data_IF_123897746215
#
_entry.id   IF_123897746215
#
_cell.length_a   1.000
_cell.length_b   1.000
_cell.length_c   1.000
_cell.angle_alpha   90.00
_cell.angle_beta   90.00
_cell.angle_gamma   90.00
#
_symmetry.space_group_name_H-M   'P 1'
#
loop_
_entity.id
_entity.type
_entity.pdbx_description
1 polymer ?
#
# COMPACT_ATOMS: atom_id res chain seq x y z
N UNK A 1 -48.78 -4.90 -41.21
CA UNK A 1 -47.93 -4.51 -39.88
C UNK A 1 -49.22 -5.01 -38.74
N UNK A 2 -48.43 -5.87 -37.63
CA UNK A 2 -49.17 -6.84 -36.97
C UNK A 2 -49.49 -7.03 -35.23
N UNK A 3 -51.31 -6.97 -35.49
CA UNK A 3 -51.65 -6.77 -34.27
C UNK A 3 -51.49 -7.20 -32.79
N UNK A 4 -51.88 -6.51 -31.89
CA UNK A 4 -51.87 -7.27 -30.94
C UNK A 4 -53.73 -7.31 -30.28
N UNK A 5 -54.36 -8.52 -30.13
CA UNK A 5 -55.68 -8.60 -28.83
C UNK A 5 -55.44 -9.74 -28.58
N UNK A 6 -55.76 -9.44 -27.07
CA UNK A 6 -55.74 -10.96 -26.24
C UNK A 6 -56.20 -12.18 -26.39
N UNK A 7 -55.68 -13.76 -25.84
CA UNK A 7 -55.70 -13.69 -24.40
C UNK A 7 -55.72 -15.11 -24.86
N UNK A 8 -55.30 -16.57 -23.43
CA UNK A 8 -54.90 -16.09 -22.23
C UNK A 8 -53.94 -17.02 -21.57
N UNK A 9 -53.03 -16.75 -20.51
CA UNK A 9 -52.80 -18.05 -19.87
C UNK A 9 -52.98 -18.87 -19.04
N UNK A 10 -52.76 -20.41 -18.97
CA UNK A 10 -53.19 -21.43 -18.60
C UNK A 10 -52.00 -22.15 -17.87
N UNK A 11 -52.19 -22.18 -16.11
CA UNK A 11 -51.42 -22.49 -15.30
C UNK A 11 -50.77 -23.75 -15.24
N UNK A 12 -50.75 -24.63 -16.19
CA UNK A 12 -50.61 -26.06 -16.53
C UNK A 12 -48.52 -26.36 -16.61
N UNK A 13 -48.21 -25.44 -17.31
CA UNK A 13 -46.64 -25.03 -17.55
C UNK A 13 -45.80 -25.16 -16.98
N UNK A 14 -46.21 -24.77 -15.59
CA UNK A 14 -45.17 -24.48 -14.58
C UNK A 14 -44.58 -25.76 -13.98
N UNK A 15 -44.75 -27.34 -14.29
CA UNK A 15 -44.39 -28.09 -13.20
C UNK A 15 -43.54 -29.15 -13.65
N UNK A 16 -42.65 -28.85 -15.32
CA UNK A 16 -41.90 -29.37 -15.91
C UNK A 16 -40.64 -29.11 -15.88
N UNK A 17 -40.23 -27.90 -15.16
CA UNK A 17 -38.70 -27.46 -15.47
C UNK A 17 -38.04 -27.37 -14.14
N UNK A 18 -38.29 -28.42 -13.17
CA UNK A 18 -37.76 -28.71 -11.82
C UNK A 18 -36.19 -29.35 -12.57
N UNK A 19 -35.65 -29.69 -13.76
CA UNK A 19 -35.12 -30.29 -13.88
C UNK A 19 -33.84 -30.09 -14.81
N UNK A 20 -33.59 -28.16 -14.89
CA UNK A 20 -32.61 -27.31 -15.70
C UNK A 20 -31.83 -27.18 -14.61
N UNK A 21 -30.55 -26.84 -14.74
CA UNK A 21 -29.26 -25.75 -13.96
C UNK A 21 -29.93 -24.21 -14.18
N UNK A 22 -29.81 -23.93 -12.64
CA UNK A 22 -31.03 -22.13 -12.62
C UNK A 22 -29.69 -21.38 -13.53
N UNK A 23 -30.78 -20.40 -14.76
CA UNK A 23 -30.77 -19.37 -15.17
C UNK A 23 -30.97 -17.73 -13.89
N UNK A 24 -30.14 -16.84 -13.78
CA UNK A 24 -30.16 -16.09 -13.38
C UNK A 24 -31.84 -15.17 -14.00
N UNK A 25 -32.43 -15.17 -13.36
CA UNK A 25 -33.93 -14.15 -13.30
C UNK A 25 -33.43 -12.62 -12.82
N UNK A 26 -33.81 -11.57 -13.50
CA UNK A 26 -34.14 -10.64 -12.90
C UNK A 26 -34.73 -10.39 -11.62
N UNK A 27 -34.73 -9.83 -10.77
CA UNK A 27 -35.41 -9.08 -9.70
C UNK A 27 -36.29 -7.59 -9.50
N UNK A 28 -37.42 -8.10 -9.50
CA UNK A 28 -38.54 -6.69 -9.64
C UNK A 28 -38.76 -6.33 -7.99
N UNK A 29 -38.64 -4.69 -7.77
CA UNK A 29 -38.73 -4.62 -6.54
C UNK A 29 -39.95 -4.43 -5.97
N UNK A 30 -39.55 -4.80 -4.38
CA UNK A 30 -40.42 -5.34 -3.31
C UNK A 30 -40.66 -3.37 -2.48
N UNK A 31 -41.32 -2.97 -1.89
CA UNK A 31 -41.80 -1.32 -1.63
C UNK A 31 -40.89 -0.91 -0.09
N UNK A 32 -40.21 -1.93 0.33
CA UNK A 32 -39.90 -1.58 1.63
C UNK A 32 -38.17 -2.03 1.63
N UNK A 33 -38.03 -2.02 0.43
CA UNK A 33 -35.93 -1.79 -0.16
C UNK A 33 -35.83 -0.84 -0.18
N UNK A 34 -34.33 -0.16 1.14
CA UNK A 34 -33.97 0.69 0.25
C UNK A 34 -33.01 0.61 -0.91
N UNK A 35 -32.89 1.64 -1.85
CA UNK A 35 -32.75 1.97 -3.02
C UNK A 35 -31.94 0.87 -3.51
N UNK A 36 -31.97 -0.04 -4.18
CA UNK A 36 -30.66 -0.62 -5.03
C UNK A 36 -29.97 0.11 -5.86
N UNK A 37 -28.51 0.85 -5.54
CA UNK A 37 -27.77 1.97 -6.40
C UNK A 37 -26.97 0.65 -7.50
N UNK A 38 -27.78 1.26 -9.32
CA UNK A 38 -27.24 0.14 -10.34
C UNK A 38 -26.04 0.27 -10.28
N UNK A 39 -25.24 -1.00 -10.76
CA UNK A 39 -24.57 -1.41 -10.88
C UNK A 39 -22.82 -0.25 -11.85
N UNK A 40 -22.74 0.50 -11.50
CA UNK A 40 -21.94 1.76 -12.08
C UNK A 40 -21.58 2.61 -11.12
N UNK A 41 -21.85 2.98 -9.58
CA UNK A 41 -22.02 4.23 -9.26
C UNK A 41 -22.29 3.49 -7.65
N UNK A 42 -21.82 2.20 -7.09
CA UNK A 42 -21.59 1.78 -6.16
C UNK A 42 -19.80 1.89 -5.88
N UNK A 43 -18.98 3.21 -5.31
CA UNK A 43 -17.63 3.05 -4.54
C UNK A 43 -17.68 2.25 -3.43
N UNK A 44 -16.71 1.15 -3.58
CA UNK A 44 -16.17 0.63 -2.38
C UNK A 44 -17.08 -0.04 -1.24
N UNK A 45 -17.87 -0.65 -1.22
CA UNK A 45 -18.93 -1.46 -0.49
C UNK A 45 -17.59 -2.48 0.00
N UNK A 46 -17.23 -2.39 1.53
CA UNK A 46 -16.47 -2.95 1.87
C UNK A 46 -16.98 -4.17 2.30
N UNK A 47 -17.27 -5.45 1.55
CA UNK A 47 -17.44 -6.93 2.00
C UNK A 47 -16.65 -7.47 2.79
N UNK A 48 -17.14 -7.28 4.13
CA UNK A 48 -16.05 -7.87 4.93
C UNK A 48 -17.13 -9.30 5.25
N UNK A 49 -16.44 -10.35 4.15
CA UNK A 49 -16.06 -11.77 4.12
C UNK A 49 -16.26 -12.93 5.51
N UNK A 50 -17.02 -12.75 6.26
CA UNK A 50 -17.27 -13.40 7.69
C UNK A 50 -16.28 -14.58 8.04
N UNK A 51 -15.58 -14.73 7.32
CA UNK A 51 -14.13 -15.66 7.70
C UNK A 51 -12.81 -15.38 7.38
N UNK A 52 -12.81 -13.71 7.31
CA UNK A 52 -11.25 -13.58 6.98
C UNK A 52 -10.77 -13.44 8.91
N UNK A 53 -8.99 -14.68 8.50
CA UNK A 53 -8.59 -14.26 10.15
C UNK A 53 -7.98 -12.87 9.81
N UNK A 54 -8.65 -11.67 10.79
CA UNK A 54 -8.41 -10.47 10.80
C UNK A 54 -6.95 -10.87 11.44
N UNK A 55 -5.92 -10.27 11.19
CA UNK A 55 -4.51 -10.02 12.08
C UNK A 55 -4.97 -9.00 13.77
N UNK A 56 -4.38 -10.03 14.65
CA UNK A 56 -4.86 -9.72 15.82
C UNK A 56 -4.05 -8.24 15.80
N UNK A 57 -4.93 -6.97 16.59
CA UNK A 57 -4.64 -5.99 17.37
C UNK A 57 -2.96 -6.36 17.50
N UNK A 58 -2.80 -6.82 18.30
CA UNK A 58 -0.85 -6.73 19.06
C UNK A 58 -0.39 -7.16 17.54
N UNK A 59 -0.24 -7.75 16.75
CA UNK A 59 0.06 -8.02 15.79
C UNK A 59 0.38 -6.83 14.58
N UNK A 60 -0.43 -6.21 14.65
CA UNK A 60 -0.56 -4.86 13.25
C UNK A 60 0.31 -4.26 14.35
N UNK A 61 -0.04 -3.98 15.65
CA UNK A 61 0.84 -3.09 16.11
C UNK A 61 2.27 -3.52 16.22
N UNK A 62 2.46 -4.31 15.90
CA UNK A 62 4.20 -4.78 16.61
C UNK A 62 4.46 -4.85 14.82
N UNK A 63 4.31 -4.84 14.03
CA UNK A 63 4.39 -4.32 13.06
C UNK A 63 4.60 -2.94 12.26
N UNK A 64 3.57 -2.43 12.68
CA UNK A 64 3.78 -0.90 12.54
C UNK A 64 5.13 -0.15 13.16
N UNK A 65 5.38 -0.63 14.37
CA UNK A 65 5.95 -0.08 15.85
C UNK A 65 7.47 -0.51 14.91
N UNK A 66 7.50 -1.58 14.18
CA UNK A 66 8.76 -1.88 13.54
C UNK A 66 9.21 -1.02 12.28
N UNK A 67 8.22 -0.78 11.51
CA UNK A 67 7.91 -0.15 10.26
C UNK A 67 8.86 1.21 10.37
N UNK A 68 7.70 2.06 12.29
CA UNK A 68 8.54 3.36 12.56
C UNK A 68 10.02 3.35 12.79
N UNK A 69 10.58 2.40 13.95
CA UNK A 69 11.75 2.50 14.05
C UNK A 69 12.55 2.08 13.34
N UNK A 70 12.73 1.41 12.51
CA UNK A 70 13.19 1.14 10.50
C UNK A 70 14.69 0.93 11.36
N UNK A 71 15.36 1.66 10.54
CA UNK A 71 16.76 2.28 10.54
C UNK A 71 16.99 3.62 11.43
N UNK A 72 15.61 3.91 11.11
CA UNK A 72 16.10 5.28 11.77
C UNK A 72 16.52 5.47 13.51
N UNK A 73 16.27 4.32 14.14
CA UNK A 73 17.24 4.40 15.54
C UNK A 73 18.27 4.49 15.69
N UNK A 74 19.33 4.57 14.60
CA UNK A 74 20.65 4.17 14.73
C UNK A 74 21.23 5.80 14.72
N UNK A 75 20.63 6.82 14.30
CA UNK A 75 20.65 8.01 13.96
C UNK A 75 20.25 9.08 14.77
N UNK A 76 19.32 8.35 16.21
CA UNK A 76 18.68 9.11 17.11
C UNK A 76 19.75 9.49 18.09
N UNK A 77 20.26 8.63 18.46
CA UNK A 77 21.91 8.91 19.46
C UNK A 77 22.66 10.22 19.54
N UNK A 78 22.84 10.37 18.12
CA UNK A 78 23.90 11.19 17.37
C UNK A 78 22.57 12.51 17.45
N UNK A 79 21.44 12.32 16.97
CA UNK A 79 20.83 13.76 16.77
C UNK A 79 20.57 14.07 18.08
N UNK A 80 20.21 13.08 19.40
CA UNK A 80 20.25 14.02 20.80
C UNK A 80 21.45 14.08 21.32
N UNK A 81 22.99 13.75 20.98
CA UNK A 81 24.03 14.26 21.52
C UNK A 81 24.75 16.10 20.73
N UNK A 82 24.16 16.03 18.82
CA UNK A 82 24.16 17.21 18.79
C UNK A 82 23.22 18.23 19.16
N UNK A 83 21.82 17.68 19.68
CA UNK A 83 20.82 19.03 20.30
C UNK A 83 20.97 19.16 21.87
N UNK A 84 21.99 18.10 22.33
CA UNK A 84 21.77 18.00 23.69
C UNK A 84 20.76 17.72 24.41
N UNK A 85 21.08 16.62 25.60
CA UNK A 85 20.45 15.66 26.02
C UNK A 85 18.56 16.20 26.43
N UNK A 86 18.86 17.07 27.01
CA UNK A 86 17.49 18.00 27.49
C UNK A 86 16.65 19.03 26.67
N UNK A 87 17.41 19.29 25.07
CA UNK A 87 16.61 20.00 24.29
C UNK A 87 15.93 18.80 23.20
N UNK A 88 16.59 17.68 22.95
CA UNK A 88 16.89 16.59 21.99
C UNK A 88 15.38 15.97 22.68
N UNK A 89 14.83 16.08 24.27
CA UNK A 89 14.16 15.25 24.66
C UNK A 89 12.92 15.89 24.62
N UNK A 90 13.15 16.78 24.82
CA UNK A 90 11.24 18.02 24.51
C UNK A 90 11.47 17.79 23.23
N UNK A 91 12.38 17.95 22.37
CA UNK A 91 11.78 17.95 20.84
C UNK A 91 11.53 16.35 20.47
N UNK A 92 12.13 15.47 21.09
CA UNK A 92 10.96 13.82 20.72
C UNK A 92 9.71 14.01 21.21
N UNK A 93 9.49 14.64 22.29
CA UNK A 93 8.00 14.73 23.03
C UNK A 93 7.67 15.51 22.13
N UNK A 94 7.98 16.86 21.40
CA UNK A 94 6.82 17.81 20.18
C UNK A 94 6.76 16.87 19.49
N UNK A 95 7.58 16.19 18.54
CA UNK A 95 7.78 15.20 17.41
C UNK A 95 6.47 14.52 17.79
N UNK A 96 6.18 13.81 19.22
CA UNK A 96 5.41 12.61 19.21
C UNK A 96 4.01 13.26 18.74
N UNK A 97 3.79 14.37 19.71
CA UNK A 97 2.47 15.04 19.92
C UNK A 97 1.88 15.33 18.50
N UNK A 98 3.12 16.26 17.81
CA UNK A 98 2.64 16.40 16.29
C UNK A 98 2.31 15.21 15.34
N UNK A 99 3.42 13.95 15.92
CA UNK A 99 2.88 12.66 15.16
C UNK A 99 1.64 12.20 15.53
N UNK A 100 1.23 12.23 16.33
CA UNK A 100 -0.07 11.92 16.96
C UNK A 100 -1.27 12.67 16.78
N UNK A 101 -1.52 13.72 16.43
CA UNK A 101 -2.05 14.32 16.04
C UNK A 101 -2.57 14.58 14.56
N UNK A 102 -1.22 14.47 13.46
CA UNK A 102 -1.70 14.20 12.05
C UNK A 102 -2.09 12.42 12.03
N UNK A 103 -1.63 11.60 12.84
CA UNK A 103 -2.34 10.54 12.78
C UNK A 103 -4.12 10.34 12.23
N UNK A 104 -4.46 11.06 14.27
CA UNK A 104 -5.82 11.28 14.13
C UNK A 104 -6.13 11.84 13.50
N UNK A 105 -5.81 13.34 12.96
CA UNK A 105 -6.19 13.56 11.76
C UNK A 105 -6.34 13.10 10.76
N UNK A 106 -5.58 12.21 9.67
CA UNK A 106 -5.56 11.36 9.04
C UNK A 106 -6.67 10.65 8.91
N UNK A 107 -6.49 9.33 10.17
CA UNK A 107 -7.43 8.76 10.10
C UNK A 107 -9.36 9.67 10.19
N UNK A 108 -9.41 10.65 10.95
CA UNK A 108 -10.69 11.11 10.76
C UNK A 108 -10.96 11.53 9.20
N UNK A 109 -10.02 11.96 8.03
CA UNK A 109 -10.45 12.07 7.27
C UNK A 109 -10.66 11.28 6.24
N UNK A 110 -9.74 10.39 6.37
CA UNK A 110 -9.85 8.92 5.91
C UNK A 110 -11.44 8.25 6.16
N UNK A 111 -12.06 8.13 7.38
CA UNK A 111 -13.22 7.88 7.71
C UNK A 111 -14.14 8.28 7.01
N UNK A 112 -14.13 9.65 6.85
CA UNK A 112 -14.88 10.39 5.87
C UNK A 112 -15.02 10.46 4.64
N UNK A 113 -13.63 10.30 4.12
CA UNK A 113 -13.36 9.88 2.43
C UNK A 113 -14.07 8.44 2.08
N UNK A 114 -14.06 8.32 3.07
CA UNK A 114 -14.01 5.81 3.05
C UNK A 114 -13.59 5.61 2.06
N UNK A 115 -11.88 6.27 2.15
CA UNK A 115 -11.03 5.67 1.46
C UNK A 115 -9.77 5.06 2.64
N UNK A 116 -9.10 3.98 1.89
CA UNK A 116 -8.54 3.14 2.57
C UNK A 116 -6.75 3.16 1.87
N UNK A 117 -6.21 4.31 1.16
CA UNK A 117 -4.93 4.26 0.92
C UNK A 117 -4.83 6.02 1.01
N UNK A 118 -3.39 6.26 1.31
CA UNK A 118 -3.07 7.55 1.56
C UNK A 118 -3.14 8.02 0.03
N UNK A 119 -3.29 8.06 -0.96
CA UNK A 119 -2.98 8.44 -2.10
C UNK A 119 -4.55 8.89 -2.53
N UNK A 120 -5.79 8.18 -2.25
CA UNK A 120 -6.73 8.67 -2.84
C UNK A 120 -7.59 9.59 -1.50
N UNK A 121 -6.73 9.27 -0.40
CA UNK A 121 -7.20 10.28 0.93
C UNK A 121 -6.69 11.53 0.54
N UNK A 122 -5.44 11.59 -0.03
CA UNK A 122 -4.97 12.77 -0.52
C UNK A 122 -5.49 13.21 -1.62
N UNK A 123 -6.20 12.87 -2.55
CA UNK A 123 -7.27 13.26 -3.94
C UNK A 123 -8.43 13.38 -3.31
N UNK A 124 -9.52 13.17 -2.29
CA UNK A 124 -10.51 13.35 -1.47
C UNK A 124 -10.34 14.73 -0.78
N UNK A 125 -8.75 15.24 -0.29
CA UNK A 125 -8.67 16.26 0.48
C UNK A 125 -8.06 17.61 -0.40
N UNK A 126 -7.20 17.05 -1.61
CA UNK A 126 -6.71 18.37 -2.40
C UNK A 126 -6.86 18.26 -4.12
N UNK A 127 -7.69 16.96 -4.10
CA UNK A 127 -7.73 16.60 -5.52
C UNK A 127 -6.77 15.69 -6.72
N UNK A 128 -7.25 15.63 -7.93
CA UNK A 128 -6.17 15.31 -8.53
C UNK A 128 -4.86 15.84 -8.52
N UNK A 129 -4.48 16.73 -8.38
CA UNK A 129 -3.16 17.48 -8.34
C UNK A 129 -1.86 17.00 -7.21
N UNK A 130 -3.00 16.92 -6.13
CA UNK A 130 -2.80 16.32 -4.86
C UNK A 130 -2.11 15.02 -4.56
N UNK A 131 -2.83 14.06 -5.57
CA UNK A 131 -2.89 12.45 -5.53
C UNK A 131 -1.31 12.82 -6.68
N UNK A 132 -1.05 13.32 -7.73
CA UNK A 132 -0.42 12.98 -8.27
C UNK A 132 1.31 13.66 -8.02
N UNK A 133 1.02 14.35 -7.24
CA UNK A 133 2.12 15.20 -6.04
C UNK A 133 2.45 13.65 -4.94
N UNK A 134 1.41 13.41 -4.14
CA UNK A 134 1.69 12.43 -2.99
C UNK A 134 2.29 10.94 -3.60
N UNK A 135 1.46 10.54 -4.69
CA UNK A 135 2.18 9.41 -5.63
C UNK A 135 3.50 9.21 -5.94
N UNK A 136 3.98 10.76 -6.52
CA UNK A 136 5.26 10.75 -6.73
C UNK A 136 5.93 10.82 -5.73
N UNK A 137 5.88 11.34 -4.57
CA UNK A 137 6.55 11.47 -3.51
C UNK A 137 7.11 10.43 -2.96
N UNK A 138 5.75 9.80 -2.65
CA UNK A 138 5.80 8.21 -2.09
C UNK A 138 6.25 6.85 -2.85
N UNK A 139 6.57 7.27 -4.44
CA UNK A 139 7.41 6.30 -4.97
C UNK A 139 9.36 7.35 -4.92
N UNK A 140 8.79 8.95 -4.91
CA UNK A 140 10.46 8.83 -4.75
C UNK A 140 11.60 8.57 -3.79
N UNK A 141 10.80 8.19 -2.60
CA UNK A 141 11.27 8.37 -1.24
C UNK A 141 12.22 6.66 -1.18
N UNK A 142 11.33 5.73 -1.62
CA UNK A 142 12.09 4.75 -1.60
C UNK A 142 13.19 4.98 -2.53
N UNK A 143 12.72 5.48 -3.47
CA UNK A 143 13.55 5.02 -4.71
C UNK A 143 15.33 5.55 -3.98
N UNK A 144 14.90 6.87 -3.80
CA UNK A 144 16.55 7.48 -3.31
C UNK A 144 17.16 6.94 -2.25
N UNK A 145 16.38 6.14 -1.77
CA UNK A 145 16.47 5.00 -0.37
C UNK A 145 17.22 4.03 -1.25
N UNK A 146 16.81 3.36 -1.97
CA UNK A 146 17.74 2.05 -3.29
C UNK A 146 18.44 2.64 -3.85
N UNK A 147 19.10 4.00 -4.35
CA UNK A 147 20.09 3.90 -5.10
C UNK A 147 21.09 4.57 -3.82
N UNK A 148 20.57 4.99 -2.77
CA UNK A 148 21.56 5.32 -1.57
C UNK A 148 22.01 4.13 -1.56
N UNK A 149 21.52 3.25 -0.87
CA UNK A 149 21.40 1.43 -0.53
C UNK A 149 23.17 1.01 -1.51
N UNK A 150 22.27 1.13 -3.11
CA UNK A 150 23.54 0.72 -4.07
C UNK A 150 25.00 0.95 -3.75
N UNK A 151 24.94 2.55 -3.75
CA UNK A 151 25.81 3.20 -3.65
C UNK A 151 26.85 2.67 -2.37
N UNK A 152 26.10 2.48 -0.92
CA UNK A 152 27.10 2.00 0.36
C UNK A 152 27.41 0.78 0.09
N UNK A 153 26.83 0.27 -0.41
CA UNK A 153 26.73 -1.37 -0.59
C UNK A 153 28.48 -1.24 -1.57
N UNK A 154 28.05 -1.01 -2.98
CA UNK A 154 29.43 -0.50 -3.83
C UNK A 154 30.53 0.08 -2.45
N UNK A 155 30.49 1.30 -2.40
CA UNK A 155 31.47 1.39 -1.21
C UNK A 155 32.33 0.41 -0.72
N UNK A 156 31.43 -0.05 0.51
CA UNK A 156 31.66 -1.09 1.23
C UNK A 156 31.89 -2.19 0.97
N UNK A 157 31.67 -2.95 -0.08
CA UNK A 157 32.04 -4.21 -1.02
C UNK A 157 33.19 -4.19 -1.33
N UNK A 158 33.27 -3.10 -1.85
CA UNK A 158 34.91 -2.87 -2.65
C UNK A 158 35.77 -2.92 -1.47
N UNK A 159 35.81 -2.05 -0.49
CA UNK A 159 36.99 -2.30 1.20
C UNK A 159 37.04 -3.41 1.15
N UNK A 160 35.90 -4.46 1.91
CA UNK A 160 36.01 -5.88 1.89
C UNK A 160 36.55 -7.00 1.40
N UNK A 161 36.65 -6.29 -0.27
CA UNK A 161 37.09 -7.41 -1.16
C UNK A 161 38.67 -7.15 -1.23
N UNK A 162 38.89 -5.91 -1.04
CA UNK A 162 40.42 -5.48 -1.00
C UNK A 162 40.80 -6.08 0.12
N UNK A 163 40.42 -6.18 1.17
CA UNK A 163 41.23 -6.35 2.50
C UNK A 163 41.19 -8.08 2.98
N UNK A 164 40.23 -8.96 1.99
CA UNK A 164 39.88 -10.25 2.01
C UNK A 164 41.09 -11.02 1.13
N UNK A 165 40.97 -10.11 -0.18
CA UNK A 165 41.33 -10.94 -1.11
C UNK A 165 42.68 -10.60 -1.61
N UNK A 166 43.61 -9.01 -1.45
CA UNK A 166 44.68 -8.28 -1.07
C UNK A 166 45.25 -8.04 -2.77
N UNK A 167 43.92 -8.37 -3.59
CA UNK A 167 44.22 -7.92 -4.72
C UNK A 167 44.13 -6.65 -5.17
N UNK A 168 45.60 -6.33 -6.00
CA UNK A 168 45.55 -4.38 -6.23
C UNK A 168 44.17 -4.30 -7.02
N UNK A 169 44.27 -2.75 -6.77
CA UNK A 169 42.78 -2.01 -7.80
C UNK A 169 43.18 -2.22 -8.86
N UNK A 170 44.09 -2.96 -9.35
CA UNK A 170 43.25 -2.86 -11.22
C UNK A 170 42.69 -3.67 -11.71
N UNK A 171 42.57 -4.70 -10.86
CA UNK A 171 41.12 -5.63 -11.30
C UNK A 171 40.05 -5.12 -11.95
N UNK A 172 38.92 -5.28 -12.89
CA UNK A 172 37.76 -4.78 -13.43
C UNK A 172 36.59 -4.76 -11.87
N UNK A 173 37.24 -5.94 -11.34
CA UNK A 173 36.12 -6.90 -10.58
C UNK A 173 35.82 -6.26 -9.33
N UNK A 174 37.27 -4.78 -9.00
CA UNK A 174 37.00 -4.50 -7.89
C UNK A 174 36.47 -2.61 -7.83
N UNK A 175 35.94 -2.43 -9.73
CA UNK A 175 35.62 -0.99 -9.61
C UNK A 175 34.03 -1.00 -9.05
N UNK A 176 33.98 0.25 -8.68
CA UNK A 176 32.49 0.47 -7.56
C UNK A 176 31.32 0.23 -8.79
N UNK A 177 31.46 0.79 -9.85
CA UNK A 177 30.96 0.78 -10.99
C UNK A 177 30.35 -0.69 -11.57
N UNK A 178 31.59 -1.53 -11.37
CA UNK A 178 31.17 -3.22 -11.94
C UNK A 178 29.93 -3.76 -10.29
N UNK A 179 31.19 -2.97 -9.41
CA UNK A 179 30.35 -3.77 -8.38
C UNK A 179 28.46 -3.02 -7.63
N UNK A 180 28.39 -2.10 -8.17
CA UNK A 180 27.41 -1.73 -8.22
C UNK A 180 26.05 -2.05 -8.94
N UNK A 181 26.68 -1.72 -10.54
CA UNK A 181 25.81 -2.99 -11.68
C UNK A 181 25.62 -4.35 -11.61
N UNK A 182 26.85 -5.23 -10.79
CA UNK A 182 26.79 -6.63 -10.63
C UNK A 182 25.60 -7.19 -9.76
N UNK A 183 25.72 -6.02 -8.40
CA UNK A 183 24.48 -6.35 -7.33
C UNK A 183 23.24 -5.70 -7.44
N UNK A 184 22.99 -4.91 -8.34
CA UNK A 184 21.79 -4.77 -9.42
C UNK A 184 20.76 -5.61 -9.68
N UNK A 185 22.00 -6.29 -10.78
CA UNK A 185 21.89 -7.08 -11.51
C UNK A 185 21.82 -8.42 -11.32
N UNK A 186 22.19 -9.09 -10.19
CA UNK A 186 22.23 -10.40 -9.70
C UNK A 186 21.22 -10.22 -8.23
N UNK A 187 21.33 -8.96 -7.46
CA UNK A 187 20.64 -9.20 -6.11
C UNK A 187 19.58 -8.52 -6.51
N UNK A 188 19.18 -7.17 -6.79
CA UNK A 188 18.04 -6.45 -6.74
C UNK A 188 17.03 -6.78 -8.20
N UNK A 189 18.06 -6.98 -9.04
CA UNK A 189 16.85 -7.32 -10.57
C UNK A 189 16.37 -8.89 -9.79
N UNK A 190 16.52 -9.61 -9.47
CA UNK A 190 15.52 -11.27 -9.50
C UNK A 190 15.17 -10.39 -7.98
N UNK A 191 15.53 -10.61 -7.39
CA UNK A 191 14.30 -9.97 -6.11
C UNK A 191 13.20 -9.15 -6.41
N UNK A 192 13.41 -8.39 -7.29
CA UNK A 192 11.88 -7.42 -7.65
C UNK A 192 11.20 -8.23 -8.77
N UNK A 193 11.75 -9.20 -9.36
CA UNK A 193 11.39 -9.47 -10.96
C UNK A 193 10.88 -11.02 -10.48
N UNK A 194 11.01 -11.29 -8.53
CA UNK A 194 10.17 -12.56 -8.71
C UNK A 194 9.26 -12.43 -7.47
N UNK A 195 8.38 -11.83 -8.04
CA UNK A 195 6.81 -11.62 -7.59
C UNK A 195 5.52 -11.58 -9.09
#
# INVERSE_FOLDING_TARGET
MTSPTAFPVNERTYILEDTAPPQPQPQLATPDEPPKIPPGLAGYEGDADPKKDKSSLSFTSFNYINSIVGSGVIGMPFALHEAGFGVGMLLLILVSIITDTALCLMIAVARTAKVNTYQDLVNAAFGKPGFLITSALQFMYPFISLISYNIIVGDTMTKVLIRVTGIGQESVLVKREFIMATSTLLITLPLSLYR
#
